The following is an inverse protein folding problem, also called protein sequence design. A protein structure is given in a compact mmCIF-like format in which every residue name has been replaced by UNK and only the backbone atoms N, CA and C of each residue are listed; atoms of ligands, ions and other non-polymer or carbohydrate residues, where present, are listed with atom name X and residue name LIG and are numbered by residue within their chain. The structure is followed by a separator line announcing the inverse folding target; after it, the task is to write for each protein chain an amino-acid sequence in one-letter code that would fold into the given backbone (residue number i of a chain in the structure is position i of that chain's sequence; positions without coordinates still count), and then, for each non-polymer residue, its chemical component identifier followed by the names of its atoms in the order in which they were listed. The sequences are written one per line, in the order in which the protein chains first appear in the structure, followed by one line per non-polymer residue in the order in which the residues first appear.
data_IF_378394634717
#
_entry.id   IF_378394634717
#
_cell.length_a   1.000
_cell.length_b   1.000
_cell.length_c   1.000
_cell.angle_alpha   90.00
_cell.angle_beta   90.00
_cell.angle_gamma   90.00
#
_symmetry.space_group_name_H-M   'P 1'
#
loop_
_entity.id
_entity.type
_entity.pdbx_description
1 polymer ?
#
# COMPACT_ATOMS: atom_id res chain seq x y z
N UNK A 1 -17.75 -14.64 6.31
CA UNK A 1 -17.44 -14.42 5.10
C UNK A 1 -17.14 -12.83 5.84
N UNK A 2 -18.47 -11.73 6.38
CA UNK A 2 -18.18 -10.28 6.80
C UNK A 2 -17.40 -10.74 8.31
N UNK A 3 -17.89 -11.54 9.34
CA UNK A 3 -17.04 -11.33 10.14
C UNK A 3 -15.27 -11.72 10.14
N UNK A 4 -15.30 -12.50 9.08
CA UNK A 4 -13.41 -13.02 8.75
C UNK A 4 -13.09 -11.57 8.33
N UNK A 5 -13.42 -10.87 7.40
CA UNK A 5 -12.85 -9.56 6.65
C UNK A 5 -12.66 -8.79 8.13
N UNK A 6 -13.52 -8.54 8.82
CA UNK A 6 -13.72 -7.74 9.71
C UNK A 6 -12.24 -7.79 10.78
N UNK A 7 -12.38 -9.08 10.93
CA UNK A 7 -11.17 -9.05 12.19
C UNK A 7 -9.93 -9.55 11.67
N UNK A 8 -9.56 -10.17 10.11
CA UNK A 8 -8.72 -9.77 9.29
C UNK A 8 -7.86 -8.17 9.23
N UNK A 9 -9.31 -7.10 8.34
CA UNK A 9 -8.36 -6.24 8.52
C UNK A 9 -8.09 -5.38 10.22
N UNK A 10 -8.95 -5.72 10.85
CA UNK A 10 -8.55 -5.08 12.41
C UNK A 10 -6.75 -5.52 13.07
N UNK A 11 -6.68 -6.63 12.75
CA UNK A 11 -5.49 -7.42 13.00
C UNK A 11 -4.43 -7.33 12.22
N UNK A 12 -4.50 -6.83 11.28
CA UNK A 12 -3.89 -6.26 10.30
C UNK A 12 -3.47 -4.68 9.56
N UNK A 13 -3.52 -3.45 10.74
CA UNK A 13 -3.41 -2.45 9.89
C UNK A 13 -2.86 -1.89 9.49
N UNK A 14 -2.56 -0.97 8.40
CA UNK A 14 -1.60 -0.37 7.72
C UNK A 14 -1.07 1.30 7.27
N UNK A 15 -0.87 1.85 7.40
CA UNK A 15 -0.83 3.08 6.87
C UNK A 15 -0.40 3.37 5.52
N UNK A 16 -1.02 4.38 4.92
CA UNK A 16 -0.46 4.90 3.73
C UNK A 16 1.00 4.21 2.88
N UNK A 17 1.70 4.92 4.07
CA UNK A 17 3.31 4.19 4.04
C UNK A 17 4.08 2.71 3.79
N UNK A 18 2.83 1.89 4.87
CA UNK A 18 3.32 0.54 4.72
C UNK A 18 2.48 0.08 3.54
N UNK A 19 1.49 0.52 3.20
CA UNK A 19 0.88 -0.19 1.75
C UNK A 19 2.39 0.40 0.19
N UNK A 20 2.64 1.45 0.33
CA UNK A 20 3.43 1.29 -0.68
C UNK A 20 4.93 0.87 -0.17
N UNK A 21 5.29 0.90 0.84
CA UNK A 21 6.63 0.22 0.79
C UNK A 21 6.19 -1.85 0.77
N UNK A 22 5.03 -2.35 1.20
CA UNK A 22 4.67 -3.61 1.13
C UNK A 22 5.19 -4.02 -0.29
N UNK A 23 4.16 -3.40 -1.18
CA UNK A 23 3.90 -3.26 -2.73
C UNK A 23 5.49 -3.25 -3.57
N UNK A 24 6.15 -2.34 -2.92
CA UNK A 24 7.52 -1.68 -3.57
C UNK A 24 8.83 -2.83 -3.35
N UNK A 25 8.57 -4.05 -1.77
CA UNK A 25 9.34 -4.57 -1.54
C UNK A 25 8.70 -6.32 -2.65
N UNK A 26 7.56 -6.35 -2.99
CA UNK A 26 7.04 -7.35 -3.99
C UNK A 26 7.86 -6.81 -4.95
N UNK A 27 8.07 -5.54 -5.25
CA UNK A 27 8.12 -5.02 -7.36
C UNK A 27 9.68 -5.45 -7.13
N UNK A 28 10.44 -5.39 -6.07
CA UNK A 28 11.94 -5.26 -5.79
C UNK A 28 12.38 -7.10 -6.36
N UNK A 29 11.47 -7.61 -5.61
CA UNK A 29 11.80 -9.26 -5.68
C UNK A 29 11.21 -9.93 -7.33
N UNK A 30 10.51 -8.86 -7.83
CA UNK A 30 10.30 -9.77 -8.89
C UNK A 30 11.00 -8.91 -10.71
N UNK A 31 12.19 -10.06 -10.93
CA UNK A 31 13.42 -9.47 -12.22
C UNK A 31 12.58 -9.11 -13.44
N UNK A 32 11.37 -9.63 -13.74
CA UNK A 32 10.58 -8.64 -14.56
C UNK A 32 9.95 -7.53 -14.45
N UNK A 33 9.81 -6.88 -13.53
CA UNK A 33 9.97 -5.65 -13.39
C UNK A 33 11.07 -4.97 -13.48
N UNK A 34 11.04 -3.67 -14.10
CA UNK A 34 12.33 -2.78 -14.41
C UNK A 34 11.89 -1.44 -13.67
N UNK A 35 11.20 -1.09 -13.90
CA UNK A 35 10.30 0.15 -13.25
C UNK A 35 9.37 -0.03 -12.71
N UNK A 36 8.83 0.86 -11.29
CA UNK A 36 7.61 1.19 -11.28
C UNK A 36 6.94 2.34 -10.38
N UNK A 37 6.11 2.74 -10.42
CA UNK A 37 5.56 4.15 -9.91
C UNK A 37 4.34 3.19 -8.83
N UNK A 38 4.18 3.33 -7.50
CA UNK A 38 3.09 3.23 -6.49
C UNK A 38 2.35 4.54 -5.97
N UNK A 39 1.34 4.33 -5.83
CA UNK A 39 0.43 5.62 -5.54
C UNK A 39 -0.68 4.63 -4.13
N UNK A 40 -0.80 5.48 -3.18
CA UNK A 40 -1.62 4.52 -2.17
C UNK A 40 -2.62 6.13 -1.41
N UNK A 41 -3.64 5.86 -1.69
CA UNK A 41 -4.94 7.26 -1.26
C UNK A 41 -5.61 6.39 -0.43
N UNK A 42 -5.71 6.99 0.88
CA UNK A 42 -6.70 6.35 1.70
C UNK A 42 -7.97 7.39 2.02
N UNK A 43 -8.88 7.50 1.56
CA UNK A 43 -10.33 8.15 1.92
C UNK A 43 -10.37 8.13 3.26
N UNK A 44 -9.90 9.33 3.99
CA UNK A 44 -9.75 8.93 6.02
C UNK A 44 -11.39 9.08 6.49
N UNK A 45 -12.02 8.25 6.99
CA UNK A 45 -12.97 8.16 7.82
C UNK A 45 -13.60 9.25 8.47
N UNK A 46 -12.28 9.62 9.49
CA UNK A 46 -12.40 10.86 10.13
C UNK A 46 -11.91 11.67 10.14
N UNK A 47 -11.48 12.35 8.75
CA UNK A 47 -11.05 13.26 8.02
C UNK A 47 -11.21 14.07 6.71
N UNK A 48 -11.54 15.23 6.07
CA UNK A 48 -12.47 15.38 5.62
C UNK A 48 -10.69 16.09 4.35
N UNK A 49 -9.81 15.14 4.31
CA UNK A 49 -8.97 15.22 3.15
C UNK A 49 -8.59 13.49 2.94
N UNK A 50 -8.09 13.25 1.90
CA UNK A 50 -6.91 11.77 1.80
C UNK A 50 -5.71 11.56 2.17
N UNK A 51 -5.06 10.79 2.90
CA UNK A 51 -3.80 10.61 3.00
C UNK A 51 -3.04 9.88 1.93
N UNK A 52 -2.08 10.17 1.54
CA UNK A 52 -1.40 9.90 0.06
C UNK A 52 0.26 9.66 0.70
N UNK A 53 0.30 8.66 -0.07
CA UNK A 53 1.78 7.69 -0.10
C UNK A 53 2.19 7.87 -1.65
N UNK A 54 3.60 8.66 -2.34
CA UNK A 54 3.82 7.71 -3.52
C UNK A 54 5.62 7.12 -3.45
N UNK A 55 5.22 6.36 -4.11
CA UNK A 55 6.77 5.81 -4.11
C UNK A 55 7.41 5.93 -5.80
N UNK A 56 8.27 5.71 -5.96
CA UNK A 56 8.82 5.56 -7.67
C UNK A 56 10.32 5.31 -7.89
N UNK A 57 10.59 3.87 -8.48
CA UNK A 57 11.84 3.14 -8.31
C UNK A 57 11.97 2.75 -10.20
N UNK A 58 13.51 3.13 -10.28
CA UNK A 58 13.95 1.82 -11.58
C UNK A 58 14.94 1.10 -11.25
N UNK A 59 14.74 0.23 -11.65
CA UNK A 59 16.02 -1.04 -11.06
C UNK A 59 17.08 -1.24 -11.67
N UNK A 60 18.69 -1.05 -11.69
CA UNK A 60 19.46 -0.80 -12.13
C UNK A 60 19.67 -2.42 -12.50
#
# INVERSE_FOLDING_TARGET
DEKFVTEQAYMNPRFVEDMVREVALAFDRDDRVRAYEIEVENHESIHDHNAYAYLKREKV
#
